data_IF_613527679485
#
_entry.id   IF_613527679485
#
_cell.length_a   1.000
_cell.length_b   1.000
_cell.length_c   1.000
_cell.angle_alpha   90.00
_cell.angle_beta   90.00
_cell.angle_gamma   90.00
#
_symmetry.space_group_name_H-M   'P 1'
#
loop_
_entity.id
_entity.type
_entity.pdbx_description
1 polymer ?
#
# COMPACT_ATOMS: atom_id res chain seq x y z
N UNK A 1 13.74 -14.62 -2.73
CA UNK A 1 14.32 -13.81 -1.83
C UNK A 1 14.20 -12.70 -1.70
N UNK A 2 13.58 -11.20 -1.19
CA UNK A 2 13.38 -10.14 -1.25
C UNK A 2 14.81 -9.35 -0.99
N UNK A 3 14.63 -8.53 -2.25
CA UNK A 3 15.91 -8.01 -3.11
C UNK A 3 15.87 -5.99 -2.46
N UNK A 4 16.27 -6.29 -1.42
CA UNK A 4 16.37 -4.84 -0.52
C UNK A 4 17.47 -4.43 -0.31
N UNK A 5 17.88 -3.21 -0.39
CA UNK A 5 19.50 -2.52 0.05
C UNK A 5 19.24 -1.74 2.15
N UNK A 6 19.98 -1.80 2.59
CA UNK A 6 19.85 -1.40 3.85
C UNK A 6 18.73 -0.20 4.44
N UNK A 7 18.98 0.78 3.10
CA UNK A 7 17.35 2.00 2.97
C UNK A 7 16.68 1.88 2.88
N UNK A 8 16.29 0.95 2.32
CA UNK A 8 14.86 0.55 1.64
C UNK A 8 14.38 -0.77 2.81
N UNK A 9 15.52 -1.50 3.47
CA UNK A 9 14.95 -2.11 4.73
C UNK A 9 14.59 -1.37 5.79
N UNK A 10 15.11 0.02 6.24
CA UNK A 10 14.94 1.06 7.49
C UNK A 10 13.82 1.50 6.78
N UNK A 11 13.20 1.82 5.66
CA UNK A 11 12.12 2.65 5.17
C UNK A 11 10.81 1.38 5.43
N UNK A 12 10.27 0.51 4.63
CA UNK A 12 9.76 -0.71 5.12
C UNK A 12 9.49 -0.57 6.48
N UNK A 13 10.56 -0.99 7.45
CA UNK A 13 10.42 -0.95 8.90
C UNK A 13 9.30 0.30 9.33
N UNK A 14 9.98 1.55 8.82
CA UNK A 14 9.18 2.27 9.45
C UNK A 14 7.66 2.73 8.64
N UNK A 15 6.95 2.21 7.64
CA UNK A 15 6.07 2.45 6.90
C UNK A 15 5.26 1.23 7.34
N UNK A 16 5.87 -0.09 7.83
CA UNK A 16 5.20 -1.04 7.55
C UNK A 16 5.06 -1.93 8.49
N UNK A 17 5.57 -1.47 9.82
CA UNK A 17 6.02 -2.12 10.92
C UNK A 17 6.73 -3.40 10.70
N UNK A 18 7.66 -3.48 9.39
CA UNK A 18 8.70 -4.97 9.02
C UNK A 18 9.98 -4.85 9.48
N UNK A 19 10.28 -5.46 10.81
CA UNK A 19 11.53 -5.62 10.87
C UNK A 19 12.27 -7.12 10.36
N UNK A 20 11.53 -7.99 9.47
CA UNK A 20 11.55 -9.07 9.14
C UNK A 20 10.81 -9.29 8.01
N UNK A 21 11.12 -10.28 6.91
CA UNK A 21 10.36 -10.56 5.80
C UNK A 21 8.75 -11.10 6.57
N UNK A 22 7.87 -10.66 6.28
CA UNK A 22 6.66 -11.52 7.21
C UNK A 22 6.08 -12.84 6.12
N UNK A 23 5.58 -14.24 7.12
CA UNK A 23 5.13 -15.26 6.74
C UNK A 23 3.93 -15.48 5.98
N UNK A 24 2.98 -14.41 6.17
CA UNK A 24 2.00 -14.12 5.40
C UNK A 24 2.16 -13.36 4.24
N UNK A 25 1.16 -12.89 3.32
CA UNK A 25 1.02 -12.54 2.07
C UNK A 25 1.73 -11.28 2.19
N UNK A 26 2.52 -10.85 0.91
CA UNK A 26 3.07 -9.58 0.82
C UNK A 26 3.71 -9.49 -0.49
N UNK A 27 3.24 -8.02 -0.73
CA UNK A 27 4.03 -7.33 -1.73
C UNK A 27 5.25 -6.21 -2.01
N UNK A 28 6.43 -6.27 -2.40
CA UNK A 28 7.46 -5.37 -1.86
C UNK A 28 7.83 -4.53 -3.00
N UNK A 29 7.92 -3.23 -3.32
CA UNK A 29 8.33 -2.83 -4.04
C UNK A 29 9.75 -1.32 -3.90
N UNK A 30 10.64 -1.87 -4.70
CA UNK A 30 11.77 -0.87 -4.43
C UNK A 30 11.97 -0.14 -5.92
N UNK A 31 11.92 0.92 -5.69
CA UNK A 31 12.35 1.98 -7.22
C UNK A 31 11.59 1.18 -8.47
N UNK A 32 10.28 0.91 -8.29
CA UNK A 32 9.83 0.72 -9.64
C UNK A 32 9.67 -0.60 -9.62
N UNK A 33 10.36 -1.33 -9.06
CA UNK A 33 10.26 -2.86 -9.62
C UNK A 33 10.35 -3.90 -8.38
N UNK A 34 9.16 -5.38 -8.34
CA UNK A 34 8.88 -6.28 -7.76
C UNK A 34 10.85 -6.52 -6.51
N UNK A 35 10.33 -6.25 -5.22
CA UNK A 35 11.48 -6.33 -4.48
C UNK A 35 11.05 -8.10 -4.11
N UNK A 36 10.11 -8.12 -3.88
CA UNK A 36 9.61 -9.60 -3.72
C UNK A 36 8.23 -9.67 -3.17
N UNK A 37 7.93 -11.06 -3.08
CA UNK A 37 6.28 -11.20 -3.20
C UNK A 37 6.38 -12.78 -2.49
N UNK A 38 5.15 -12.91 -1.52
CA UNK A 38 4.51 -14.14 -1.19
C UNK A 38 3.01 -14.14 -0.98
N UNK A 39 2.72 -15.15 -1.28
CA UNK A 39 1.02 -15.88 -1.30
C UNK A 39 0.77 -16.72 -0.08
N UNK A 40 -0.37 -16.76 0.23
CA UNK A 40 -0.93 -17.71 1.09
C UNK A 40 -1.80 -18.80 0.29
N UNK A 41 -2.27 -19.90 0.62
CA UNK A 41 -3.64 -20.24 0.71
C UNK A 41 -5.25 -19.71 0.60
N UNK A 42 -5.13 -18.56 1.66
CA UNK A 42 -6.34 -17.41 1.64
C UNK A 42 -6.26 -16.40 0.42
N UNK A 43 -4.78 -15.78 0.47
CA UNK A 43 -4.82 -15.13 -0.35
C UNK A 43 -3.59 -14.66 -1.42
N UNK A 44 -4.33 -14.38 -2.60
CA UNK A 44 -3.42 -14.37 -4.20
C UNK A 44 -2.74 -12.94 -4.27
N UNK A 45 -1.90 -13.09 -4.95
CA UNK A 45 -1.44 -11.58 -5.71
C UNK A 45 -0.56 -11.82 -6.78
N UNK A 46 -1.37 -11.17 -7.80
CA UNK A 46 -1.33 -11.03 -9.25
C UNK A 46 -0.53 -9.98 -9.83
N UNK A 47 0.51 -9.80 -10.90
CA UNK A 47 0.65 -8.48 -11.48
C UNK A 47 0.03 -7.91 -12.20
N UNK A 48 -0.47 -6.87 -12.38
CA UNK A 48 -1.87 -6.43 -13.58
C UNK A 48 -1.00 -6.75 -14.70
N UNK A 49 -2.33 -6.99 -15.70
CA UNK A 49 -1.41 -6.80 -17.26
C UNK A 49 -1.67 -5.67 -17.79
N UNK A 50 -2.25 -4.87 -17.29
CA UNK A 50 -2.49 -3.74 -18.31
C UNK A 50 -2.49 -2.39 -17.17
N UNK A 51 -1.77 -2.41 -16.65
CA UNK A 51 -1.00 -1.09 -16.25
C UNK A 51 0.03 -1.58 -14.98
N UNK A 52 0.39 -0.69 -13.88
CA UNK A 52 1.78 -1.16 -13.22
C UNK A 52 0.76 -1.15 -11.96
N UNK A 53 1.06 -2.46 -11.41
CA UNK A 53 0.30 -2.37 -9.90
C UNK A 53 0.10 -4.12 -9.91
N UNK A 54 -0.84 -4.44 -8.99
CA UNK A 54 -1.18 -5.47 -8.33
C UNK A 54 -3.05 -5.42 -7.70
N UNK A 55 -3.87 -6.82 -8.56
CA UNK A 55 -4.85 -7.30 -7.84
C UNK A 55 -4.35 -8.85 -6.90
N UNK A 56 -5.37 -8.18 -5.77
CA UNK A 56 -4.89 -9.31 -4.15
C UNK A 56 -6.52 -9.66 -4.29
N UNK A 57 -6.47 -10.80 -4.13
CA UNK A 57 -7.87 -11.53 -4.33
C UNK A 57 -7.45 -12.44 -2.49
N UNK A 58 -8.59 -12.03 -1.62
CA UNK A 58 -8.50 -12.52 -0.85
C UNK A 58 -10.10 -13.88 -0.48
N UNK A 59 -9.79 -15.44 -0.27
CA UNK A 59 -10.92 -16.25 -0.38
C UNK A 59 -12.11 -15.81 0.39
N UNK A 60 -13.36 -16.06 0.37
CA UNK A 60 -14.68 -15.84 1.38
C UNK A 60 -14.06 -16.50 2.66
N UNK A 61 -14.45 -16.62 3.63
CA UNK A 61 -14.05 -16.83 5.25
C UNK A 61 -12.93 -16.41 5.56
N UNK A 62 -11.69 -15.70 5.07
CA UNK A 62 -10.17 -15.93 5.62
C UNK A 62 -10.97 -15.20 6.39
N UNK A 63 -9.82 -15.45 7.86
CA UNK A 63 -9.85 -14.46 9.29
C UNK A 63 -8.71 -14.02 9.64
N UNK A 64 -8.01 -13.29 10.49
CA UNK A 64 -7.02 -13.28 11.20
C UNK A 64 -5.69 -13.29 10.20
N UNK A 65 -5.75 -13.13 8.81
CA UNK A 65 -4.52 -13.01 8.02
C UNK A 65 -4.27 -11.37 7.58
N UNK A 66 -3.17 -11.31 7.53
CA UNK A 66 -2.70 -9.85 6.85
C UNK A 66 -2.02 -9.85 5.47
N UNK A 67 -2.15 -8.65 4.58
CA UNK A 67 -1.15 -8.50 3.33
C UNK A 67 -0.48 -7.40 3.76
N UNK A 68 0.41 -6.83 3.64
CA UNK A 68 1.77 -5.84 3.43
C UNK A 68 1.89 -6.00 2.19
N UNK A 69 1.69 -4.39 1.62
CA UNK A 69 2.63 -3.81 -0.06
C UNK A 69 3.04 -2.79 0.32
N UNK A 70 4.15 -2.58 1.22
CA UNK A 70 4.98 -1.54 1.40
C UNK A 70 5.63 -1.39 -0.15
N UNK A 71 5.78 0.54 -0.61
CA UNK A 71 6.71 0.61 -1.50
C UNK A 71 7.94 1.61 -0.83
N UNK A 72 8.96 1.68 -1.68
CA UNK A 72 10.13 2.37 -1.29
C UNK A 72 10.91 3.00 -2.63
N UNK A 73 10.94 4.54 -2.27
CA UNK A 73 11.61 4.78 -3.60
C UNK A 73 13.35 5.37 -2.53
N UNK A 74 14.13 4.77 -3.30
CA UNK A 74 15.49 5.35 -2.64
C UNK A 74 15.85 6.42 -4.07
N UNK A 75 16.11 6.02 -5.29
CA UNK A 75 16.36 6.60 -6.01
C UNK A 75 15.55 8.40 -6.34
N UNK A 76 16.35 9.17 -6.60
CA UNK A 76 15.73 10.71 -7.08
C UNK A 76 15.63 10.85 -8.80
N UNK A 77 14.38 11.60 -8.35
CA UNK A 77 13.98 11.62 -10.20
C UNK A 77 12.84 10.53 -10.28
N UNK A 78 12.78 9.63 -9.43
CA UNK A 78 11.98 8.52 -9.91
C UNK A 78 10.53 8.91 -9.30
N UNK A 79 9.92 8.88 -10.73
CA UNK A 79 8.18 9.36 -10.59
C UNK A 79 7.23 7.67 -10.81
N UNK A 80 6.53 7.29 -10.02
CA UNK A 80 5.70 6.27 -10.38
C UNK A 80 4.03 6.17 -9.73
N UNK A 81 3.17 5.56 -10.54
CA UNK A 81 1.44 5.76 -10.44
C UNK A 81 1.36 3.83 -10.34
N UNK A 82 1.01 4.00 -9.19
CA UNK A 82 0.90 1.84 -9.36
C UNK A 82 -1.15 2.37 -8.69
N UNK A 83 -1.39 0.62 -8.87
CA UNK A 83 -2.76 0.89 -8.86
C UNK A 83 -3.16 -0.65 -8.49
N UNK A 84 -3.53 -0.89 -7.35
CA UNK A 84 -4.12 -1.82 -6.43
C UNK A 84 -5.43 -2.49 -6.63
N UNK A 85 -5.64 -2.97 -6.60
CA UNK A 85 -7.23 -3.17 -6.55
C UNK A 85 -7.28 -4.87 -5.43
N UNK A 86 -7.92 -4.60 -4.29
CA UNK A 86 -8.46 -5.82 -3.67
C UNK A 86 -9.76 -5.98 -3.72
N UNK A 87 -9.93 -7.32 -3.74
CA UNK A 87 -11.21 -8.29 -3.67
C UNK A 87 -11.05 -9.04 -2.77
N UNK A 88 -12.03 -8.70 -1.66
CA UNK A 88 -12.12 -9.28 -0.30
C UNK A 88 -13.24 -9.90 -0.31
N UNK A 89 -13.85 -11.40 -0.28
CA UNK A 89 -14.66 -12.48 -0.30
C UNK A 89 -15.58 -12.34 0.60
N UNK A 90 -16.63 -12.68 0.97
CA UNK A 90 -17.89 -12.83 2.36
C UNK A 90 -17.12 -12.96 3.12
N UNK A 91 -17.72 -12.52 4.30
CA UNK A 91 -17.42 -12.99 5.92
C UNK A 91 -16.14 -13.07 6.27
N UNK A 92 -15.08 -12.33 5.36
CA UNK A 92 -13.71 -11.77 5.46
C UNK A 92 -13.42 -11.19 7.09
N UNK A 93 -12.42 -11.35 7.75
CA UNK A 93 -12.07 -10.28 8.73
C UNK A 93 -10.17 -9.87 8.52
N UNK A 94 -9.69 -9.35 8.09
CA UNK A 94 -8.64 -9.02 7.15
C UNK A 94 -7.92 -7.72 7.84
N UNK A 95 -6.18 -7.77 7.69
CA UNK A 95 -5.94 -6.73 8.03
C UNK A 95 -4.58 -6.33 6.49
N UNK A 96 -5.17 -5.16 6.01
CA UNK A 96 -4.24 -4.74 5.12
C UNK A 96 -3.51 -3.55 5.61
N UNK A 97 -1.94 -3.79 5.07
CA UNK A 97 -1.07 -2.71 5.33
C UNK A 97 -0.24 -2.35 4.09
N UNK A 98 -0.63 -1.09 3.78
CA UNK A 98 -0.11 -0.45 2.82
C UNK A 98 1.23 0.52 3.64
N UNK A 99 2.01 1.03 2.52
CA UNK A 99 3.12 1.55 3.01
C UNK A 99 4.01 2.63 1.70
N UNK A 100 4.17 4.11 2.17
CA UNK A 100 4.98 4.25 1.16
C UNK A 100 6.33 5.29 1.82
N UNK A 101 7.36 4.52 1.41
CA UNK A 101 8.57 5.23 2.09
C UNK A 101 9.34 6.61 0.70
N UNK A 102 9.47 7.19 0.83
CA UNK A 102 10.94 8.29 -0.45
C UNK A 102 11.65 8.56 0.81
N UNK A 103 13.05 8.19 0.33
CA UNK A 103 14.18 8.62 0.74
C UNK A 103 15.08 9.22 -0.56
N UNK A 104 14.87 10.67 -0.48
CA UNK A 104 15.41 11.37 -1.53
C UNK A 104 16.79 11.87 -1.40
N UNK A 105 17.77 12.07 -1.53
CA UNK A 105 19.50 12.57 -1.02
C UNK A 105 19.81 13.58 -2.31
N UNK A 106 19.05 13.03 -3.49
CA UNK A 106 19.37 14.23 -4.99
C UNK A 106 18.79 15.32 -5.12
N UNK A 107 18.55 16.28 -5.99
CA UNK A 107 18.12 17.23 -6.49
C UNK A 107 16.56 17.23 -7.55
N UNK A 108 16.46 16.13 -7.84
CA UNK A 108 14.93 16.20 -8.58
C UNK A 108 13.97 15.46 -7.62
N UNK A 109 12.69 15.82 -7.60
CA UNK A 109 12.03 15.43 -7.22
C UNK A 109 11.16 14.06 -7.17
N UNK A 110 10.93 13.27 -6.34
CA UNK A 110 10.38 11.40 -5.89
C UNK A 110 9.35 12.09 -5.83
N UNK A 111 8.42 10.74 -6.74
CA UNK A 111 7.01 11.00 -6.77
C UNK A 111 6.24 9.04 -6.62
N UNK A 112 5.51 8.87 -5.49
CA UNK A 112 4.51 7.79 -5.95
C UNK A 112 3.53 8.14 -5.47
N UNK A 113 2.56 7.92 -6.42
CA UNK A 113 1.19 7.86 -6.58
C UNK A 113 0.21 6.24 -6.54
N UNK A 114 -0.06 6.31 -5.27
CA UNK A 114 -0.74 4.91 -5.11
C UNK A 114 -2.32 5.27 -5.00
N UNK A 115 -2.56 4.17 -6.31
CA UNK A 115 -4.29 4.04 -6.29
C UNK A 115 -5.10 2.80 -5.47
N UNK A 116 -5.61 2.30 -4.91
CA UNK A 116 -5.99 1.89 -4.11
C UNK A 116 -7.67 1.51 -4.50
N UNK A 117 -8.01 0.15 -4.73
CA UNK A 117 -9.70 0.40 -4.99
C UNK A 117 -10.03 -1.09 -4.27
N UNK A 118 -11.64 -0.61 -3.40
CA UNK A 118 -11.55 -2.27 -2.94
C UNK A 118 -12.72 -2.67 -3.07
N UNK A 119 -13.06 -3.98 -3.28
CA UNK A 119 -14.12 -4.55 -3.91
C UNK A 119 -14.20 -5.55 -2.71
N UNK A 120 -15.36 -5.05 -1.69
CA UNK A 120 -15.60 -5.74 -0.35
C UNK A 120 -16.67 -6.55 -0.39
N UNK A 121 -17.03 -8.02 -0.18
CA UNK A 121 -18.07 -8.86 -0.23
C UNK A 121 -19.04 -8.37 1.18
N UNK A 122 -20.06 -9.06 1.22
CA UNK A 122 -21.15 -8.98 1.96
C UNK A 122 -20.51 -9.84 3.24
N UNK A 123 -20.49 -8.80 5.00
CA UNK A 123 -20.02 -9.37 6.07
C UNK A 123 -18.68 -9.23 6.21
N UNK A 124 -17.88 -9.19 5.18
CA UNK A 124 -16.73 -8.88 5.71
C UNK A 124 -16.29 -7.16 5.78
N UNK A 125 -15.18 -7.35 6.61
CA UNK A 125 -14.28 -6.57 7.51
C UNK A 125 -12.88 -6.58 7.10
N UNK A 126 -12.83 -5.71 6.68
CA UNK A 126 -11.47 -4.48 6.37
C UNK A 126 -11.03 -3.43 7.38
N UNK A 127 -9.46 -4.14 7.59
CA UNK A 127 -8.89 -2.73 8.19
C UNK A 127 -7.36 -2.18 7.27
N UNK A 128 -7.63 -1.13 6.80
CA UNK A 128 -6.34 -0.76 6.18
C UNK A 128 -5.82 0.28 6.96
N UNK A 129 -4.43 0.53 6.94
CA UNK A 129 -3.89 0.77 7.38
C UNK A 129 -2.72 1.37 6.53
N UNK A 130 -2.39 2.54 6.05
CA UNK A 130 -1.46 3.19 5.26
C UNK A 130 -0.61 4.16 6.03
N UNK A 131 0.60 3.97 5.82
CA UNK A 131 1.91 5.25 6.64
C UNK A 131 2.76 5.27 5.40
N UNK A 132 2.75 6.76 5.95
CA UNK A 132 3.76 7.65 4.71
C UNK A 132 4.97 8.01 5.55
N UNK A 133 6.11 7.90 4.50
CA UNK A 133 7.39 8.57 4.94
C UNK A 133 8.57 9.49 4.22
N UNK A 134 8.94 10.27 4.55
CA UNK A 134 9.94 10.67 3.83
C UNK A 134 11.23 11.20 4.67
N UNK A 135 12.44 10.76 4.10
CA UNK A 135 13.44 11.05 4.44
C UNK A 135 14.45 11.59 3.62
N UNK A 136 15.74 11.56 3.74
CA UNK A 136 17.26 11.96 2.95
C UNK A 136 16.96 13.84 2.94
N UNK A 137 18.24 14.07 2.85
CA UNK A 137 18.82 15.39 2.91
C UNK A 137 19.07 16.31 1.67
N UNK A 138 18.88 15.51 0.27
CA UNK A 138 18.69 16.14 -1.10
C UNK A 138 17.39 17.28 -1.19
N UNK A 139 17.80 18.48 -2.10
CA UNK A 139 16.74 19.51 -2.31
C UNK A 139 15.44 18.91 -3.04
N UNK A 140 15.53 17.70 -3.91
CA UNK A 140 14.29 17.12 -4.42
C UNK A 140 13.50 17.22 -3.14
N UNK A 141 12.48 16.78 -3.92
CA UNK A 141 10.99 16.85 -2.94
C UNK A 141 10.60 15.15 -3.19
N UNK A 142 9.87 14.91 -1.53
CA UNK A 142 9.42 13.28 -1.68
C UNK A 142 8.02 13.69 -1.66
N UNK A 143 7.30 13.28 -2.94
CA UNK A 143 5.95 13.15 -3.11
C UNK A 143 4.94 12.12 -3.06
N UNK A 144 4.00 11.73 -2.26
CA UNK A 144 3.63 11.17 -1.81
C UNK A 144 1.36 11.56 -2.51
N UNK A 145 1.21 10.82 -2.98
CA UNK A 145 -0.41 11.38 -3.47
C UNK A 145 -1.07 9.66 -3.49
N UNK A 146 -1.69 9.11 -2.06
CA UNK A 146 -2.27 8.14 -1.72
C UNK A 146 -3.89 8.73 -2.65
N UNK A 147 -4.48 7.75 -3.01
CA UNK A 147 -6.03 7.81 -3.28
C UNK A 147 -6.56 6.54 -3.26
N UNK A 148 -7.76 6.33 -2.28
CA UNK A 148 -8.53 5.32 -2.15
C UNK A 148 -9.61 5.17 -2.25
N UNK A 149 -10.67 4.41 -3.13
CA UNK A 149 -11.58 4.38 -3.75
C UNK A 149 -12.57 3.10 -3.56
N UNK A 150 -13.68 2.76 -3.51
CA UNK A 150 -14.84 2.15 -3.02
C UNK A 150 -15.19 1.56 -4.34
N UNK A 151 -14.43 0.27 -4.84
CA UNK A 151 -14.78 -0.26 -6.34
C UNK A 151 -16.46 -0.99 -6.97
N UNK A 152 -17.09 -0.72 -5.71
CA UNK A 152 -18.66 -1.38 -5.92
C UNK A 152 -18.99 0.21 -6.37
N UNK A 153 -20.18 0.01 -7.35
CA UNK A 153 -21.76 1.14 -7.17
C UNK A 153 -22.71 0.61 -6.79
N UNK A 154 -23.02 1.24 -5.70
CA UNK A 154 -24.36 1.17 -4.98
C UNK A 154 -24.91 -0.34 -4.32
N UNK A 155 -24.23 -0.99 -3.67
CA UNK A 155 -24.92 -1.81 -3.23
C UNK A 155 -25.01 -2.25 -1.52
N UNK A 156 -26.47 -2.53 -1.08
CA UNK A 156 -27.07 -2.28 0.28
C UNK A 156 -26.22 -3.65 0.96
N UNK A 157 -25.28 -4.03 1.79
CA UNK A 157 -24.74 -5.05 1.84
C UNK A 157 -24.01 -4.65 2.80
N UNK A 158 -24.31 -5.19 4.30
CA UNK A 158 -23.36 -4.78 5.79
C UNK A 158 -21.68 -5.53 5.36
N UNK A 159 -21.23 -4.40 4.94
CA UNK A 159 -19.53 -4.48 4.97
C UNK A 159 -18.88 -3.25 5.69
N UNK A 160 -17.87 -3.58 6.23
CA UNK A 160 -17.09 -2.94 7.07
C UNK A 160 -15.24 -2.27 6.58
N UNK A 161 -15.15 -1.70 5.73
CA UNK A 161 -13.81 -0.69 5.65
C UNK A 161 -13.12 0.38 6.49
N UNK A 162 -12.28 -0.07 7.62
CA UNK A 162 -11.64 0.83 8.91
C UNK A 162 -10.78 1.14 8.28
N UNK A 163 -10.18 2.65 7.85
CA UNK A 163 -9.08 3.17 7.27
C UNK A 163 -8.41 4.03 8.50
N UNK A 164 -7.04 3.74 8.33
CA UNK A 164 -6.78 4.43 9.70
C UNK A 164 -5.02 5.48 8.21
N UNK A 165 -4.47 6.31 8.17
CA UNK A 165 -3.90 7.08 7.71
C UNK A 165 -2.53 7.63 8.56
N UNK A 166 -1.58 7.35 8.37
CA UNK A 166 -0.37 7.74 9.79
C UNK A 166 0.87 8.77 8.29
N UNK A 167 1.30 9.45 9.10
CA UNK A 167 2.41 10.62 8.53
C UNK A 167 3.66 10.46 9.87
N UNK A 168 4.72 10.13 8.54
CA UNK A 168 6.31 10.17 9.48
C UNK A 168 6.98 10.39 8.77
N UNK A 169 7.95 11.29 9.59
CA UNK A 169 8.82 12.20 9.26
C UNK A 169 9.14 13.81 8.69
N UNK A 170 9.77 14.04 8.29
CA UNK A 170 10.23 15.94 7.89
C UNK A 170 9.67 16.25 6.56
N UNK A 171 8.36 16.82 6.48
CA UNK A 171 8.12 17.10 5.00
C UNK A 171 8.30 18.53 4.84
N UNK A 172 8.92 18.73 4.24
CA UNK A 172 8.94 20.71 3.96
C UNK A 172 7.76 21.23 2.80
N UNK A 173 7.26 20.49 2.57
CA UNK A 173 5.72 20.62 1.57
C UNK A 173 5.13 19.64 1.16
N UNK A 174 3.77 19.48 2.69
CA UNK A 174 2.73 18.68 2.01
C UNK A 174 1.89 19.44 0.92
N UNK A 175 1.95 18.93 -0.57
CA UNK A 175 1.12 18.75 -1.49
C UNK A 175 -0.22 18.06 -1.44
N UNK A 176 -0.93 18.69 -1.09
CA UNK A 176 -2.51 18.25 -0.76
C UNK A 176 -2.88 16.88 -1.15
N UNK A 177 -3.69 16.44 0.06
CA UNK A 177 -4.25 15.40 0.35
C UNK A 177 -5.50 15.37 0.43
N UNK A 178 -6.23 14.78 -1.26
CA UNK A 178 -6.92 14.46 -1.49
C UNK A 178 -7.89 13.14 -0.57
N UNK A 179 -8.29 13.40 0.58
CA UNK A 179 -9.32 12.24 1.35
C UNK A 179 -10.40 12.11 1.12
N UNK A 180 -10.68 11.58 -0.05
CA UNK A 180 -12.15 11.10 -0.45
C UNK A 180 -12.12 9.46 0.39
N UNK A 181 -12.81 10.14 1.92
CA UNK A 181 -13.52 9.38 2.67
C UNK A 181 -14.94 9.00 2.45
N UNK A 182 -15.19 8.14 1.81
CA UNK A 182 -16.45 7.98 1.31
C UNK A 182 -16.92 7.17 2.92
N UNK A 183 -17.44 7.43 3.43
CA UNK A 183 -17.82 7.12 4.98
C UNK A 183 -19.33 5.84 4.65
N UNK A 184 -19.22 4.80 4.49
CA UNK A 184 -19.95 3.68 4.55
C UNK A 184 -20.44 3.50 6.10
N UNK A 185 -21.31 4.26 6.13
CA UNK A 185 -22.41 3.98 7.09
C UNK A 185 -23.38 2.69 7.19
#
# INVERSE_FOLDING_TARGET
MVKLDEIQKRIIAEVADLHEVPMGAYNFRANGELAGRNTTENIDIQTKQDKSGIDIRIKPGTKHESVHIPVVLSASGLKETVYNDFYVGEDCDVVIVAGCGIDNCGQQDSQHDGVHRFFIEKNAKVKYVEKHYGSGDGAGKRILNPVTEDGWPHAFTPRRLTCAFLHLGCFPALSSFYLNLLSLG
#
